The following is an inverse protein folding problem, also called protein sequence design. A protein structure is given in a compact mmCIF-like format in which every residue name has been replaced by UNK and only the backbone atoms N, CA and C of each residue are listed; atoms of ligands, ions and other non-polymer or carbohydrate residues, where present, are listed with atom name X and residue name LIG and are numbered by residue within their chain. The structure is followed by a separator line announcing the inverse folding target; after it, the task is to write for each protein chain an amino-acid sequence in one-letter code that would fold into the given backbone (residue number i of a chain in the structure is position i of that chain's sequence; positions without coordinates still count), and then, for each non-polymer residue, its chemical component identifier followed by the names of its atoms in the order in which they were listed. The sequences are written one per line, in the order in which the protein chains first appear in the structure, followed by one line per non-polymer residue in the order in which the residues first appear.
data_IF_086378465131
#
_entry.id   IF_086378465131
#
_cell.length_a   1.000
_cell.length_b   1.000
_cell.length_c   1.000
_cell.angle_alpha   90.00
_cell.angle_beta   90.00
_cell.angle_gamma   90.00
#
_symmetry.space_group_name_H-M   'P 1'
#
loop_
_entity.id
_entity.type
_entity.pdbx_description
1 polymer ?
#
# COMPACT_ATOMS: atom_id res chain seq x y z
N UNK A 1 -21.26 -11.90 11.03
CA UNK A 1 -20.98 -10.69 10.51
C UNK A 1 -22.24 -9.52 11.13
N UNK A 2 -21.95 -8.30 11.57
CA UNK A 2 -22.35 -7.33 12.22
C UNK A 2 -23.37 -6.58 10.75
N UNK A 3 -24.76 -6.46 11.09
CA UNK A 3 -25.63 -6.13 10.36
C UNK A 3 -25.22 -4.72 9.54
N UNK A 4 -23.82 -3.54 10.24
CA UNK A 4 -23.42 -2.84 9.49
C UNK A 4 -22.80 -2.97 8.00
N UNK A 5 -21.86 -4.08 8.22
CA UNK A 5 -20.63 -4.54 7.06
C UNK A 5 -21.49 -5.05 6.06
N UNK A 6 -22.76 -5.87 5.54
CA UNK A 6 -23.55 -6.10 4.49
C UNK A 6 -24.13 -4.91 3.87
N UNK A 7 -24.71 -4.06 4.80
CA UNK A 7 -24.97 -2.65 4.39
C UNK A 7 -24.51 -1.94 3.66
N UNK A 8 -23.13 -1.23 3.88
CA UNK A 8 -21.88 -0.94 3.37
C UNK A 8 -21.34 -1.79 2.05
N UNK A 9 -21.26 -2.83 2.39
CA UNK A 9 -20.56 -3.23 0.57
C UNK A 9 -21.59 -3.35 0.11
N UNK A 10 -23.34 -3.36 0.10
CA UNK A 10 -24.03 -3.11 -0.94
C UNK A 10 -23.97 -1.69 -1.11
N UNK A 11 -23.90 -0.52 -0.38
CA UNK A 11 -23.62 0.47 -0.62
C UNK A 11 -22.81 0.95 -1.50
N UNK A 12 -21.40 0.45 -1.32
CA UNK A 12 -20.38 0.12 -1.91
C UNK A 12 -20.64 -0.34 -3.80
N UNK A 13 -21.42 -1.41 -3.58
CA UNK A 13 -21.61 -2.04 -4.32
C UNK A 13 -22.22 -1.35 -5.40
N UNK A 14 -23.68 -0.58 -5.57
CA UNK A 14 -24.45 0.20 -5.80
C UNK A 14 -23.66 1.74 -6.55
N UNK A 15 -23.02 2.23 -5.67
CA UNK A 15 -22.53 2.96 -6.16
C UNK A 15 -21.37 2.39 -7.61
N UNK A 16 -20.77 1.47 -6.85
CA UNK A 16 -19.54 0.92 -8.24
C UNK A 16 -20.86 0.89 -9.43
N UNK A 17 -21.68 0.15 -9.18
CA UNK A 17 -22.46 -0.27 -10.25
C UNK A 17 -23.14 0.65 -11.10
N UNK A 18 -23.39 2.12 -10.62
CA UNK A 18 -24.09 2.92 -11.05
C UNK A 18 -22.47 4.25 -12.19
N UNK A 19 -21.56 3.53 -12.20
CA UNK A 19 -20.52 4.46 -13.00
C UNK A 19 -19.59 3.71 -13.76
N UNK A 20 -19.26 2.41 -13.20
CA UNK A 20 -17.81 1.69 -13.47
C UNK A 20 -18.71 0.56 -15.17
N UNK A 21 -18.07 0.79 -16.39
CA UNK A 21 -18.27 -0.46 -17.31
C UNK A 21 -18.53 -1.98 -16.53
N UNK A 22 -17.76 -2.32 -15.76
CA UNK A 22 -17.73 -3.52 -14.77
C UNK A 22 -17.45 -3.19 -13.39
N UNK A 23 -18.27 -4.41 -13.02
CA UNK A 23 -18.19 -4.41 -11.21
C UNK A 23 -18.50 -5.96 -11.24
N UNK A 24 -17.73 -6.56 -10.82
CA UNK A 24 -17.70 -8.00 -10.26
C UNK A 24 -17.41 -8.29 -8.52
N UNK A 25 -18.19 -8.48 -7.38
CA UNK A 25 -18.41 -8.52 -6.15
C UNK A 25 -18.06 -10.13 -5.69
N UNK A 26 -16.76 -9.97 -4.89
CA UNK A 26 -16.90 -11.44 -4.72
C UNK A 26 -16.99 -11.61 -2.88
N UNK A 27 -18.23 -12.24 -2.88
CA UNK A 27 -18.42 -12.81 -1.38
C UNK A 27 -17.78 -13.65 -0.58
N UNK A 28 -16.91 -14.08 0.53
CA UNK A 28 -17.18 -15.81 0.64
C UNK A 28 -17.74 -16.12 1.98
N UNK A 29 -18.23 -17.07 2.48
CA UNK A 29 -19.27 -17.78 2.87
C UNK A 29 -18.03 -17.54 4.64
N UNK A 30 -17.33 -17.68 4.05
CA UNK A 30 -15.94 -18.26 5.33
C UNK A 30 -14.90 -17.14 5.20
N UNK A 31 -14.32 -16.51 6.34
CA UNK A 31 -13.16 -16.02 6.41
C UNK A 31 -11.78 -16.51 5.87
N UNK A 32 -11.16 -16.22 4.68
CA UNK A 32 -10.80 -16.15 3.86
C UNK A 32 -9.27 -15.60 4.12
N UNK A 33 -8.79 -15.18 5.12
CA UNK A 33 -7.82 -14.01 5.41
C UNK A 33 -7.52 -13.33 4.20
N UNK A 34 -6.63 -12.28 4.63
CA UNK A 34 -7.06 -11.20 3.69
C UNK A 34 -5.69 -11.60 2.12
N UNK A 35 -4.47 -12.42 2.94
CA UNK A 35 -3.59 -12.73 1.56
C UNK A 35 -4.51 -13.59 0.51
N UNK A 36 -5.58 -14.61 0.84
CA UNK A 36 -6.20 -15.78 -0.08
C UNK A 36 -6.89 -14.38 -1.22
N UNK A 37 -7.69 -13.53 -0.08
CA UNK A 37 -8.78 -13.07 -1.24
C UNK A 37 -8.48 -11.95 -1.61
N UNK A 38 -7.02 -11.20 -1.57
CA UNK A 38 -6.38 -10.06 -2.70
C UNK A 38 -5.35 -11.04 -3.47
N UNK A 39 -4.79 -12.03 -3.28
CA UNK A 39 -4.39 -13.31 -4.75
C UNK A 39 -5.95 -13.47 -5.68
N UNK A 40 -6.95 -14.01 -5.04
CA UNK A 40 -8.06 -14.20 -5.99
C UNK A 40 -8.43 -12.98 -6.62
N UNK A 41 -8.38 -11.49 -6.15
CA UNK A 41 -8.98 -10.51 -6.54
C UNK A 41 -8.04 -10.11 -7.69
N UNK A 42 -6.85 -10.40 -7.51
CA UNK A 42 -5.91 -10.10 -8.77
C UNK A 42 -5.91 -11.15 -9.40
N UNK A 43 -6.02 -12.17 -9.35
CA UNK A 43 -6.22 -13.51 -10.49
C UNK A 43 -7.32 -13.21 -11.40
N UNK A 44 -8.55 -13.15 -10.54
CA UNK A 44 -9.20 -12.80 -11.21
C UNK A 44 -9.38 -11.38 -12.29
N UNK A 45 -9.24 -10.54 -11.62
CA UNK A 45 -8.60 -9.06 -12.55
C UNK A 45 -7.79 -8.97 -13.40
N UNK A 46 -6.38 -9.81 -13.52
CA UNK A 46 -5.44 -10.65 -14.59
C UNK A 46 -6.15 -11.20 -15.31
N UNK A 47 -7.46 -12.00 -15.15
CA UNK A 47 -8.09 -13.54 -15.86
C UNK A 47 -8.61 -12.44 -17.19
N UNK A 48 -8.92 -11.67 -17.35
CA UNK A 48 -9.31 -10.64 -18.59
C UNK A 48 -7.71 -10.20 -19.48
N UNK A 49 -7.54 -11.02 -20.09
CA UNK A 49 -6.37 -10.14 -21.34
C UNK A 49 -5.93 -8.84 -21.55
N UNK A 50 -7.14 -8.62 -21.52
CA UNK A 50 -7.31 -6.71 -22.05
C UNK A 50 -7.07 -6.02 -20.80
N UNK A 51 -6.57 -6.70 -19.64
CA UNK A 51 -5.99 -5.88 -18.49
C UNK A 51 -4.69 -6.12 -18.12
N UNK A 52 -3.66 -5.12 -18.35
CA UNK A 52 -2.32 -4.89 -18.60
C UNK A 52 -1.87 -4.15 -16.77
N UNK A 53 -2.91 -3.12 -16.29
CA UNK A 53 -2.37 -3.17 -15.05
C UNK A 53 -4.08 -2.93 -13.66
N UNK A 54 -3.63 -2.59 -12.67
CA UNK A 54 -4.44 -3.02 -11.44
C UNK A 54 -4.32 -1.61 -10.76
N UNK A 55 -5.16 -0.54 -10.36
CA UNK A 55 -4.87 -0.11 -9.26
C UNK A 55 -6.37 -0.80 -7.97
N UNK A 56 -4.81 -0.83 -6.81
CA UNK A 56 -5.53 -1.65 -5.47
C UNK A 56 -5.43 -0.41 -4.48
N UNK A 57 -6.55 -0.39 -4.37
CA UNK A 57 -6.69 0.65 -3.21
C UNK A 57 -8.18 0.15 -1.65
N UNK A 58 -7.68 0.60 -0.64
CA UNK A 58 -8.02 0.21 0.64
C UNK A 58 -9.27 0.75 0.85
N UNK A 59 -10.25 -0.05 1.62
CA UNK A 59 -11.49 0.51 1.89
C UNK A 59 -11.70 1.91 2.73
N UNK A 60 -10.65 2.06 3.95
CA UNK A 60 -10.37 2.81 4.49
C UNK A 60 -9.38 3.90 4.57
N UNK A 61 -9.37 4.46 3.42
CA UNK A 61 -8.20 5.23 2.68
C UNK A 61 -9.26 6.71 2.26
N UNK A 62 -8.53 8.20 2.55
CA UNK A 62 -8.59 9.09 1.86
C UNK A 62 -7.80 9.28 0.57
N UNK A 63 -8.45 9.28 -0.71
CA UNK A 63 -7.63 9.61 -1.94
C UNK A 63 -7.28 11.46 -1.85
N UNK A 64 -6.30 12.05 -2.74
CA UNK A 64 -6.31 12.76 -3.82
C UNK A 64 -7.26 12.55 -4.69
N UNK A 65 -7.74 14.06 -4.99
CA UNK A 65 -8.29 14.19 -6.33
C UNK A 65 -7.82 13.32 -7.63
N UNK A 66 -6.39 13.69 -7.84
CA UNK A 66 -5.28 13.47 -8.37
C UNK A 66 -4.56 11.74 -8.31
N UNK A 67 -4.62 11.00 -7.17
CA UNK A 67 -3.96 10.16 -6.80
C UNK A 67 -3.90 8.90 -8.02
N UNK A 68 -5.31 8.79 -8.92
CA UNK A 68 -5.36 7.45 -9.76
C UNK A 68 -4.70 7.86 -11.04
N UNK A 69 -5.12 9.54 -11.49
CA UNK A 69 -4.36 9.51 -12.60
C UNK A 69 -2.85 9.80 -12.16
N UNK A 70 -2.15 10.09 -11.06
CA UNK A 70 -1.35 10.14 -11.04
C UNK A 70 -0.25 8.98 -10.92
N UNK A 71 -1.33 8.30 -10.85
CA UNK A 71 -0.60 6.24 -10.81
C UNK A 71 -0.09 6.01 -12.33
N UNK A 72 -1.72 6.27 -13.01
CA UNK A 72 -1.38 5.60 -14.78
C UNK A 72 -0.80 6.79 -14.91
N UNK A 73 -0.81 7.69 -14.76
CA UNK A 73 0.50 8.53 -15.74
C UNK A 73 2.37 8.31 -15.77
N UNK A 74 2.53 7.90 -14.37
CA UNK A 74 3.23 7.55 -14.07
C UNK A 74 3.59 6.10 -14.48
N UNK A 75 2.84 4.75 -14.51
CA UNK A 75 2.76 3.64 -15.22
C UNK A 75 3.23 3.98 -16.72
N UNK A 76 2.52 4.58 -17.47
CA UNK A 76 2.38 4.94 -19.12
C UNK A 76 3.88 4.79 -19.64
N UNK A 77 4.81 5.69 -18.07
CA UNK A 77 6.22 5.98 -18.71
C UNK A 77 7.36 5.60 -17.85
N UNK A 78 6.94 4.59 -16.99
CA UNK A 78 8.17 4.02 -16.44
C UNK A 78 7.75 2.77 -17.09
N UNK A 79 9.14 2.08 -17.28
CA UNK A 79 9.58 0.85 -17.50
C UNK A 79 8.84 -0.63 -16.82
N UNK A 80 8.86 -1.40 -17.48
CA UNK A 80 7.80 -2.46 -17.12
C UNK A 80 8.52 -3.90 -16.64
N UNK A 81 8.20 -4.53 -16.15
CA UNK A 81 7.28 -5.15 -15.00
C UNK A 81 7.75 -3.70 -13.86
N UNK A 82 6.07 -2.79 -13.33
CA UNK A 82 6.43 -2.30 -12.00
C UNK A 82 5.05 -2.48 -11.35
N UNK A 83 5.42 -1.84 -9.98
CA UNK A 83 4.96 -1.56 -8.77
C UNK A 83 5.10 0.03 -8.61
N UNK A 84 3.92 0.70 -8.45
CA UNK A 84 3.98 2.24 -7.97
C UNK A 84 2.75 2.45 -6.66
N UNK A 85 3.27 2.85 -5.21
CA UNK A 85 2.62 3.30 -4.38
C UNK A 85 2.23 5.09 -4.78
N UNK A 86 0.87 5.21 -4.50
CA UNK A 86 0.19 6.42 -3.96
C UNK A 86 0.72 7.44 -2.98
N UNK A 87 1.58 6.74 -2.25
CA UNK A 87 2.30 7.66 -1.47
C UNK A 87 4.05 6.93 -0.73
N UNK A 88 4.62 7.77 -0.38
CA UNK A 88 6.22 7.33 -0.08
C UNK A 88 6.64 6.18 0.42
N UNK A 89 7.46 5.41 0.61
CA UNK A 89 7.58 3.98 1.14
C UNK A 89 7.70 4.62 3.10
N UNK A 90 6.87 3.65 3.33
CA UNK A 90 6.83 3.66 4.94
C UNK A 90 7.64 2.52 5.93
N UNK A 91 8.76 2.86 6.41
CA UNK A 91 9.30 1.71 6.60
C UNK A 91 10.11 0.57 5.64
N UNK A 92 10.69 1.41 4.54
CA UNK A 92 11.08 0.62 3.65
C UNK A 92 10.32 -0.12 2.93
N UNK A 93 8.75 -0.13 3.08
CA UNK A 93 7.86 -0.89 2.73
C UNK A 93 6.81 0.17 1.93
N UNK A 94 6.54 -0.10 0.75
CA UNK A 94 5.66 0.33 0.06
C UNK A 94 4.02 0.43 0.65
N UNK A 95 3.34 1.48 1.17
CA UNK A 95 2.25 1.40 1.49
C UNK A 95 1.31 1.23 0.66
N UNK A 96 0.73 0.04 1.11
CA UNK A 96 -0.27 -0.86 0.14
C UNK A 96 -1.67 -0.16 0.02
N UNK A 97 -1.78 1.21 0.35
CA UNK A 97 -2.93 1.61 1.00
C UNK A 97 -3.70 1.99 -0.71
N UNK A 98 -2.68 2.91 -1.40
CA UNK A 98 -3.46 2.61 -2.86
C UNK A 98 -2.32 2.38 -3.36
N UNK A 99 -2.26 1.43 -4.57
CA UNK A 99 -1.02 0.84 -5.36
C UNK A 99 -1.33 0.30 -6.58
N UNK A 100 -0.54 0.99 -7.93
CA UNK A 100 -0.65 0.56 -9.08
C UNK A 100 0.17 -0.67 -9.07
N UNK A 101 -0.49 -2.13 -9.79
CA UNK A 101 -0.07 -3.44 -10.53
C UNK A 101 0.55 -3.21 -11.55
N UNK A 102 1.36 -4.14 -12.51
CA UNK A 102 1.20 -4.24 -13.76
C UNK A 102 1.19 -6.22 -13.47
N UNK A 103 0.79 -6.69 -14.63
CA UNK A 103 0.62 -7.77 -14.49
C UNK A 103 1.57 -9.01 -14.54
N UNK A 104 2.49 -9.00 -15.04
CA UNK A 104 3.95 -9.09 -15.12
C UNK A 104 4.68 -9.65 -13.38
N UNK A 105 4.10 -7.90 -13.04
CA UNK A 105 4.13 -7.74 -10.95
C UNK A 105 3.86 -8.83 -10.39
N UNK A 106 2.43 -9.00 -10.84
CA UNK A 106 1.53 -9.75 -10.44
C UNK A 106 2.11 -11.48 -10.37
N UNK A 107 2.20 -11.83 -11.57
CA UNK A 107 2.91 -12.76 -11.78
C UNK A 107 4.02 -13.18 -10.67
N UNK A 108 5.17 -12.31 -10.99
CA UNK A 108 5.85 -12.59 -9.86
C UNK A 108 6.16 -12.66 -8.55
N UNK A 109 5.20 -11.76 -7.94
CA UNK A 109 4.78 -12.11 -6.58
C UNK A 109 4.06 -13.17 -5.93
N UNK A 110 2.63 -13.60 -7.48
CA UNK A 110 2.13 -14.82 -7.10
C UNK A 110 2.66 -16.42 -6.35
N UNK A 111 3.81 -16.40 -6.93
CA UNK A 111 4.12 -18.27 -6.34
C UNK A 111 4.50 -18.50 -4.80
N UNK A 112 5.45 -17.11 -4.65
CA UNK A 112 5.51 -16.77 -3.01
C UNK A 112 4.46 -16.56 -2.25
N UNK A 113 3.69 -16.22 -2.79
CA UNK A 113 2.34 -15.63 -2.22
C UNK A 113 1.34 -16.69 -1.77
N UNK A 114 1.18 -17.67 -2.63
CA UNK A 114 0.87 -18.86 -2.96
C UNK A 114 1.28 -19.67 -1.79
N UNK A 115 3.00 -20.13 -1.76
CA UNK A 115 3.40 -20.73 -0.59
C UNK A 115 3.65 -19.86 1.01
N UNK A 116 3.30 -18.72 0.86
CA UNK A 116 3.23 -17.84 2.25
C UNK A 116 1.67 -18.43 2.87
N UNK A 117 0.78 -18.47 2.08
CA UNK A 117 -1.21 -19.01 2.53
C UNK A 117 -0.36 -20.63 2.72
N UNK A 118 -0.23 -21.22 2.08
CA UNK A 118 -0.12 -22.88 2.22
C UNK A 118 0.91 -23.34 3.56
N UNK A 119 2.14 -22.52 3.20
CA UNK A 119 2.65 -22.69 4.45
C UNK A 119 2.57 -22.54 6.30
N UNK A 120 1.83 -21.13 6.24
CA UNK A 120 0.93 -20.57 7.43
C UNK A 120 0.13 -20.64 7.88
N UNK A 121 -1.06 -21.20 7.10
CA UNK A 121 -2.69 -21.59 7.10
C UNK A 121 -3.19 -20.33 7.07
N UNK A 122 -3.21 -19.80 6.15
CA UNK A 122 -3.33 -17.93 6.30
C UNK A 122 -4.70 -18.22 6.10
N UNK A 123 -5.61 -18.88 5.63
CA UNK A 123 -7.08 -18.89 5.58
C UNK A 123 -7.75 -18.95 6.96
N UNK A 124 -7.76 -17.62 7.45
CA UNK A 124 -8.59 -17.77 9.14
C UNK A 124 -8.44 -16.41 9.73
N UNK A 125 -9.03 -16.45 10.80
CA UNK A 125 -8.59 -15.03 11.64
C UNK A 125 -7.36 -14.81 11.62
N UNK A 126 -6.49 -13.44 11.33
CA UNK A 126 -5.59 -12.79 11.89
C UNK A 126 -4.79 -12.85 12.72
N UNK A 127 -5.15 -13.55 14.19
CA UNK A 127 -4.83 -13.36 15.33
C UNK A 127 -3.92 -14.46 15.93
N UNK A 128 -3.29 -15.39 15.22
CA UNK A 128 -2.30 -16.81 16.05
C UNK A 128 -1.78 -17.08 14.49
N UNK A 129 -0.69 -16.04 14.16
CA UNK A 129 0.42 -16.29 13.21
C UNK A 129 1.66 -16.59 13.81
N UNK A 130 2.53 -17.63 13.62
CA UNK A 130 3.72 -17.93 14.27
C UNK A 130 4.59 -16.46 13.03
N UNK A 131 4.95 -15.69 14.25
CA UNK A 131 5.78 -14.58 13.65
C UNK A 131 7.40 -14.55 13.04
N UNK A 132 7.73 -15.55 14.31
CA UNK A 132 9.19 -16.21 14.32
C UNK A 132 9.53 -17.08 13.19
N UNK A 133 8.51 -17.66 12.60
CA UNK A 133 8.45 -19.04 11.84
C UNK A 133 8.61 -18.21 10.30
N UNK A 134 7.79 -17.14 10.60
CA UNK A 134 7.48 -16.43 9.26
C UNK A 134 9.17 -15.30 8.76
N UNK A 135 9.38 -14.79 9.98
CA UNK A 135 10.43 -14.54 9.71
C UNK A 135 11.89 -14.90 9.13
N UNK A 136 11.94 -16.07 9.56
CA UNK A 136 13.13 -17.11 9.64
C UNK A 136 12.86 -17.80 8.37
N UNK A 137 11.80 -17.91 7.75
CA UNK A 137 11.51 -18.13 6.35
C UNK A 137 11.75 -17.39 5.61
N UNK A 138 11.15 -15.91 5.69
CA UNK A 138 11.78 -14.64 4.75
C UNK A 138 13.25 -14.46 4.61
N UNK A 139 13.55 -14.74 6.19
CA UNK A 139 15.37 -14.60 6.12
C UNK A 139 16.22 -15.92 5.19
N UNK A 140 16.12 -16.61 4.83
CA UNK A 140 16.39 -17.58 4.48
C UNK A 140 15.89 -17.43 2.95
N UNK A 141 14.41 -17.48 2.17
CA UNK A 141 14.40 -16.87 1.22
C UNK A 141 15.06 -15.62 0.80
N UNK A 142 15.21 -14.32 1.18
CA UNK A 142 15.99 -13.02 0.91
C UNK A 142 17.73 -13.83 0.67
N UNK A 143 18.48 -14.01 1.99
CA UNK A 143 19.95 -14.71 1.89
C UNK A 143 19.77 -15.04 0.29
N UNK A 144 19.21 -16.00 -0.19
CA UNK A 144 19.56 -17.32 -0.83
C UNK A 144 19.24 -16.56 -2.65
N UNK A 145 19.29 -15.19 -2.63
CA UNK A 145 19.52 -14.38 -3.59
C UNK A 145 20.39 -12.79 -2.96
N UNK A 146 20.74 -13.01 -2.05
CA UNK A 146 21.00 -11.79 -1.65
C UNK A 146 20.62 -10.77 -1.12
N UNK A 147 19.50 -10.62 -0.90
CA UNK A 147 18.65 -9.44 -1.00
C UNK A 147 18.17 -9.36 0.65
N UNK A 148 18.06 -8.14 1.14
CA UNK A 148 17.88 -7.94 2.59
C UNK A 148 16.74 -8.27 2.38
N UNK A 149 16.26 -8.74 3.74
CA UNK A 149 15.11 -9.51 4.32
C UNK A 149 14.22 -8.59 4.89
N UNK A 150 12.81 -8.49 4.70
CA UNK A 150 11.76 -7.78 5.57
C UNK A 150 11.64 -7.63 6.74
N UNK A 151 11.84 -6.53 7.62
CA UNK A 151 11.38 -6.77 9.14
C UNK A 151 10.18 -7.07 9.54
N UNK A 152 9.05 -7.28 8.35
CA UNK A 152 7.23 -7.14 8.71
C UNK A 152 7.31 -8.36 8.47
N UNK A 153 5.75 -9.45 8.50
CA UNK A 153 5.59 -10.81 8.34
C UNK A 153 4.23 -10.10 8.13
N UNK A 154 3.88 -8.98 7.31
CA UNK A 154 2.53 -9.21 6.59
C UNK A 154 2.54 -9.84 4.82
N UNK A 155 1.23 -9.57 4.33
CA UNK A 155 1.44 -10.02 3.05
C UNK A 155 2.21 -9.12 2.09
N UNK A 156 1.94 -7.68 2.75
CA UNK A 156 2.61 -6.78 1.58
C UNK A 156 4.10 -6.67 1.75
N UNK A 157 4.97 -7.08 2.61
CA UNK A 157 6.18 -7.53 3.41
C UNK A 157 6.77 -8.90 2.28
N UNK A 158 5.99 -9.94 2.27
CA UNK A 158 6.06 -11.21 1.73
C UNK A 158 6.17 -10.58 -0.17
N UNK A 159 4.95 -9.71 -0.84
CA UNK A 159 5.44 -9.37 -1.84
C UNK A 159 6.80 -8.36 -2.72
N UNK A 160 6.71 -7.47 -1.28
CA UNK A 160 7.91 -6.55 -1.55
C UNK A 160 9.23 -7.30 -2.00
N UNK A 161 9.11 -8.73 -0.94
CA UNK A 161 10.39 -9.43 -0.81
C UNK A 161 10.65 -10.03 -2.53
N UNK A 162 9.22 -10.86 -3.07
CA UNK A 162 8.79 -11.04 -3.95
C UNK A 162 9.47 -10.58 -5.80
N UNK A 163 8.86 -9.15 -5.11
CA UNK A 163 9.21 -7.97 -6.09
C UNK A 163 10.77 -7.84 -6.27
N UNK A 164 11.84 -8.05 -5.18
CA UNK A 164 12.99 -7.42 -4.74
C UNK A 164 13.35 -9.02 -5.68
N UNK A 165 13.30 -10.18 -5.49
CA UNK A 165 13.73 -11.32 -6.08
C UNK A 165 13.66 -11.49 -7.32
N UNK A 166 12.48 -11.05 -7.92
CA UNK A 166 13.11 -11.21 -9.32
C UNK A 166 12.99 -10.06 -10.53
N UNK A 167 13.13 -9.05 -9.51
CA UNK A 167 14.07 -7.79 -10.06
C UNK A 167 13.02 -6.92 -10.94
N UNK A 168 11.24 -6.94 -9.98
CA UNK A 168 10.27 -5.66 -10.44
C UNK A 168 10.96 -4.75 -10.22
N UNK A 169 10.39 -3.80 -10.71
CA UNK A 169 10.65 -2.25 -10.16
C UNK A 169 9.88 -1.52 -9.26
N UNK A 170 9.98 -1.28 -7.96
CA UNK A 170 9.34 -0.94 -6.89
C UNK A 170 9.14 0.82 -6.96
N UNK A 171 8.71 1.48 -6.84
CA UNK A 171 8.49 3.06 -7.32
C UNK A 171 7.16 3.59 -5.94
N UNK A 172 7.68 4.42 -5.49
CA UNK A 172 6.37 5.38 -4.09
C UNK A 172 6.36 6.79 -5.55
N UNK A 173 5.37 7.13 -5.43
CA UNK A 173 5.30 8.20 -5.78
C UNK A 173 5.47 9.50 -4.95
N UNK A 174 6.46 10.92 -5.04
CA UNK A 174 7.37 11.65 -4.44
C UNK A 174 6.19 12.74 -3.69
N UNK A 175 5.00 12.47 -3.32
CA UNK A 175 4.02 12.74 -2.85
C UNK A 175 3.04 12.38 -2.63
N UNK A 176 2.37 12.33 -1.14
CA UNK A 176 1.70 11.51 -0.67
C UNK A 176 0.06 11.63 -1.06
N UNK A 177 -0.44 10.70 -2.30
CA UNK A 177 -2.01 10.95 -2.71
C UNK A 177 -2.77 9.93 -2.18
N UNK A 178 -2.33 9.09 -1.08
CA UNK A 178 -3.21 8.03 -0.31
C UNK A 178 -2.65 8.69 1.41
N UNK A 179 -3.89 8.72 2.09
CA UNK A 179 -3.49 8.77 3.51
C UNK A 179 -5.02 7.61 4.09
N UNK A 180 -4.52 7.07 5.55
CA UNK A 180 -5.84 6.29 6.32
C UNK A 180 -6.85 7.41 6.64
N UNK A 181 -7.92 7.64 6.81
CA UNK A 181 -9.13 7.66 7.22
C UNK A 181 -9.12 8.49 8.62
N UNK A 182 -7.95 7.94 9.74
CA UNK A 182 -7.38 8.04 10.48
C UNK A 182 -8.52 7.06 11.75
N UNK A 183 -7.67 6.31 12.59
CA UNK A 183 -8.22 5.83 13.92
C UNK A 183 -9.17 4.70 14.39
N UNK A 184 -9.53 4.06 12.94
CA UNK A 184 -10.32 2.63 13.62
C UNK A 184 -10.27 1.19 13.53
N UNK A 185 -9.58 0.78 14.16
CA UNK A 185 -9.09 -0.09 14.43
C UNK A 185 -7.59 -0.30 15.57
N UNK A 186 -7.37 -1.61 15.87
CA UNK A 186 -6.86 -2.04 17.36
C UNK A 186 -4.98 -1.75 17.71
N UNK A 187 -4.76 -0.84 16.70
CA UNK A 187 -2.90 -0.10 16.17
C UNK A 187 -3.44 1.22 16.61
N UNK A 188 -5.03 1.71 16.80
CA UNK A 188 -5.17 3.20 16.70
C UNK A 188 -5.02 3.68 18.48
N UNK A 189 -3.98 4.00 19.34
CA UNK A 189 -3.91 4.72 19.76
C UNK A 189 -3.32 6.14 19.36
N UNK A 190 -3.67 7.39 19.93
CA UNK A 190 -2.84 8.75 19.40
C UNK A 190 -1.05 8.73 19.50
N UNK A 191 -0.87 8.04 20.63
CA UNK A 191 0.51 7.54 20.78
C UNK A 191 1.35 7.10 19.41
N UNK A 192 0.37 5.63 19.01
CA UNK A 192 0.89 4.77 17.65
C UNK A 192 0.89 5.40 16.29
N UNK A 193 -0.28 6.68 16.16
CA UNK A 193 -0.20 7.73 15.31
C UNK A 193 0.71 8.51 15.40
N UNK A 194 1.41 9.22 16.37
CA UNK A 194 2.24 9.65 16.77
C UNK A 194 3.77 9.07 16.08
N UNK A 195 3.67 8.27 16.98
CA UNK A 195 4.97 6.67 16.94
C UNK A 195 5.36 6.43 15.27
N UNK A 196 4.12 6.45 14.49
CA UNK A 196 4.09 5.58 13.47
C UNK A 196 4.35 6.96 12.16
N UNK A 197 4.23 7.97 12.55
CA UNK A 197 3.90 9.30 11.69
C UNK A 197 2.54 9.65 11.03
N UNK A 198 1.94 8.68 11.25
CA UNK A 198 0.49 9.03 10.54
C UNK A 198 -0.13 10.07 11.53
N UNK A 199 0.26 10.68 12.34
CA UNK A 199 -0.55 11.75 12.62
C UNK A 199 -0.22 13.11 12.55
N UNK A 200 0.80 13.00 11.06
CA UNK A 200 1.21 13.90 10.29
C UNK A 200 0.75 13.25 8.54
N UNK A 201 0.22 12.65 8.27
CA UNK A 201 0.44 12.38 7.26
C UNK A 201 -0.78 13.22 6.34
N UNK A 202 -0.17 14.44 5.86
CA UNK A 202 -0.88 15.41 4.96
C UNK A 202 -0.85 14.91 3.22
N UNK A 203 -1.94 14.84 2.77
CA UNK A 203 -2.39 14.42 1.68
C UNK A 203 -2.31 15.84 0.43
N UNK A 204 -1.66 15.77 -0.52
CA UNK A 204 -1.36 16.47 -1.19
C UNK A 204 -2.41 17.25 -2.15
N UNK A 205 -3.28 17.82 -1.96
CA UNK A 205 -4.38 18.05 -2.89
C UNK A 205 -4.26 19.33 -4.18
N UNK A 206 -2.79 19.39 -4.46
CA UNK A 206 -2.46 19.87 -5.81
C UNK A 206 -3.30 19.82 -7.13
N UNK A 207 -4.05 20.57 -7.33
CA UNK A 207 -4.50 20.30 -9.28
C UNK A 207 -3.17 19.87 -9.40
N UNK A 208 -3.41 19.24 -11.08
CA UNK A 208 -2.91 18.77 -11.69
C UNK A 208 -1.77 19.26 -12.74
N UNK A 209 -2.10 20.63 -12.85
CA UNK A 209 -0.98 21.41 -13.53
C UNK A 209 -0.11 21.62 -12.15
N UNK A 210 -0.08 21.86 -11.24
CA UNK A 210 1.32 21.91 -10.36
C UNK A 210 1.64 20.23 -10.41
N UNK A 211 0.96 19.36 -10.07
CA UNK A 211 1.52 17.71 -10.00
C UNK A 211 2.48 17.61 -10.92
N UNK A 212 1.63 17.33 -12.58
CA UNK A 212 2.34 16.90 -13.04
C UNK A 212 3.32 17.15 -13.17
N UNK A 213 4.07 18.31 -13.88
CA UNK A 213 5.73 18.89 -13.98
C UNK A 213 6.34 17.89 -12.74
N UNK A 214 6.27 18.07 -11.64
CA UNK A 214 6.49 17.43 -10.48
C UNK A 214 6.68 15.85 -10.96
N UNK A 215 5.65 15.01 -11.07
CA UNK A 215 5.76 13.47 -11.56
C UNK A 215 6.91 13.53 -12.73
N UNK A 216 6.93 14.33 -13.82
CA UNK A 216 7.23 14.35 -14.99
C UNK A 216 9.49 14.42 -14.49
N UNK A 217 9.31 15.30 -13.87
CA UNK A 217 11.10 15.39 -12.63
C UNK A 217 11.31 13.85 -12.39
N UNK A 218 9.93 13.30 -11.70
CA UNK A 218 10.51 12.21 -11.05
C UNK A 218 10.79 10.91 -11.99
N UNK A 219 9.52 10.88 -13.06
CA UNK A 219 9.63 9.77 -13.73
C UNK A 219 11.07 10.11 -15.47
N UNK A 220 11.11 11.42 -15.43
CA UNK A 220 12.61 11.60 -16.12
C UNK A 220 14.14 10.67 -15.08
N UNK A 221 13.81 10.69 -14.65
CA UNK A 221 15.06 9.92 -13.27
C UNK A 221 14.82 8.57 -13.03
N UNK A 222 13.92 8.01 -13.76
CA UNK A 222 13.53 6.49 -13.38
C UNK A 222 12.54 6.02 -12.58
N UNK A 223 11.88 7.20 -11.73
CA UNK A 223 11.05 6.97 -10.91
C UNK A 223 11.72 6.68 -10.03
N UNK A 224 11.54 5.55 -8.63
CA UNK A 224 12.25 5.33 -7.56
C UNK A 224 11.24 5.14 -6.45
N UNK A 225 12.44 5.11 -5.29
CA UNK A 225 11.91 5.28 -3.85
C UNK A 225 12.44 6.36 -3.41
N UNK A 226 11.72 8.10 -3.72
CA UNK A 226 11.95 9.33 -3.06
C UNK A 226 12.02 9.12 -1.19
N UNK A 227 12.26 8.00 -0.53
CA UNK A 227 11.94 8.14 0.72
C UNK A 227 12.97 9.18 1.39
N UNK A 228 14.45 9.48 1.40
CA UNK A 228 14.99 9.70 1.81
C UNK A 228 14.82 11.41 1.88
N UNK A 229 14.31 12.40 1.00
CA UNK A 229 14.12 13.69 0.67
C UNK A 229 12.56 13.73 1.45
N UNK A 230 11.96 12.41 1.76
CA UNK A 230 10.10 12.47 2.47
C UNK A 230 10.21 12.42 3.91
N UNK A 231 11.49 11.36 4.29
CA UNK A 231 11.75 11.14 5.81
C UNK A 231 12.32 12.12 6.45
N UNK A 232 12.80 13.03 5.74
CA UNK A 232 14.14 14.83 6.07
C UNK A 232 13.09 15.95 6.18
N UNK A 233 11.90 15.69 5.45
CA UNK A 233 10.89 16.60 5.42
C UNK A 233 10.26 16.06 6.49
N UNK A 234 9.93 15.45 6.51
CA UNK A 234 8.75 14.96 7.53
C UNK A 234 8.91 14.72 9.07
N UNK A 235 10.64 14.65 9.57
CA UNK A 235 11.44 14.71 10.52
C UNK A 235 11.26 15.96 10.68
N UNK A 236 11.44 16.59 10.01
CA UNK A 236 12.19 18.35 10.11
C UNK A 236 10.97 19.35 10.40
N UNK A 237 9.59 19.35 9.61
CA UNK A 237 8.27 19.41 10.04
C UNK A 237 7.73 18.67 11.72
N UNK A 238 7.79 17.49 12.06
CA UNK A 238 7.50 16.31 12.98
C UNK A 238 8.57 17.27 13.87
N UNK A 239 9.87 17.50 14.17
CA UNK A 239 10.49 17.92 15.07
C UNK A 239 9.68 19.71 15.21
N UNK A 240 10.04 20.57 14.13
CA UNK A 240 9.05 22.29 14.70
C UNK A 240 8.10 22.06 15.10
N UNK A 241 7.03 20.83 14.82
CA UNK A 241 5.60 21.16 15.63
C UNK A 241 5.88 20.62 17.18
N UNK A 242 6.86 19.50 17.57
CA UNK A 242 7.25 19.19 19.01
C UNK A 242 7.47 20.34 19.50
N UNK A 243 8.38 21.28 19.46
CA UNK A 243 9.21 22.11 19.86
C UNK A 243 8.18 23.65 19.92
N UNK A 244 7.07 23.71 19.00
CA UNK A 244 5.92 24.72 18.98
C UNK A 244 5.03 24.32 19.95
N UNK A 245 4.70 22.97 20.27
CA UNK A 245 4.07 22.04 21.72
C UNK A 245 4.72 22.29 22.54
N UNK A 246 5.75 21.91 22.96
CA UNK A 246 6.81 22.46 24.18
C UNK A 246 6.87 23.74 24.90
N UNK A 247 6.36 24.37 23.69
CA UNK A 247 6.87 26.03 23.63
C UNK A 247 5.29 26.41 24.40
N UNK A 248 4.13 26.43 23.87
CA UNK A 248 2.67 26.67 23.97
C UNK A 248 2.97 25.94 25.43
N UNK A 249 3.24 24.79 25.78
CA UNK A 249 2.91 24.09 27.25
C UNK A 249 4.04 25.16 28.54
N UNK A 250 4.90 25.87 28.37
CA UNK A 250 5.53 26.34 29.01
C UNK A 250 4.83 28.11 29.11
N UNK A 251 4.31 28.46 28.34
CA UNK A 251 3.26 29.68 28.79
C UNK A 251 2.08 29.59 29.24
N UNK A 252 1.85 28.05 29.35
CA UNK A 252 0.64 27.63 30.20
C UNK A 252 0.73 27.28 31.56
N UNK A 253 1.60 26.98 32.18
CA UNK A 253 2.54 26.60 33.49
C UNK A 253 2.61 28.06 33.87
#
# INVERSE_FOLDING_TARGET
AQRGDAARVEQVATTIRSGLPHVAITRHTRNRGLPSVILEGLDDAFSNAEVDRVICVEDDVDLSPTALSALLYASERLAEPHVIAAAPLRDGIPPNQCMLLTREAHRASRPLIEAFIARFHLDGAYGNRDHDAIREWLAALAASRGVAAPTATSQDAVRDLAWRLEGVAIHTLPMRLVAHRGLRGQHNTPLHAIRTGGAFERLDRSPWELLAPRLDAWITRGGGTDEVSLKASERLLGSITRRAYQLVQRFRA
#
